data_IF_939340823000
#
_entry.id   IF_939340823000
#
_cell.length_a   1.000
_cell.length_b   1.000
_cell.length_c   1.000
_cell.angle_alpha   90.00
_cell.angle_beta   90.00
_cell.angle_gamma   90.00
#
_symmetry.space_group_name_H-M   'P 1'
#
loop_
_entity.id
_entity.type
_entity.pdbx_description
1 polymer ?
#
# COMPACT_ATOMS: atom_id res chain seq x y z
N UNK A 1 18.25 10.76 -12.70
CA UNK A 1 18.49 11.84 -11.62
C UNK A 1 20.09 12.18 -12.03
N UNK A 2 20.29 13.60 -12.45
CA UNK A 2 21.18 14.84 -12.84
C UNK A 2 21.59 14.84 -11.55
N UNK A 3 23.27 13.82 -11.39
CA UNK A 3 23.68 14.15 -10.25
C UNK A 3 23.99 15.47 -9.93
N UNK A 4 23.50 16.92 -10.74
CA UNK A 4 23.90 18.43 -11.00
C UNK A 4 22.90 18.80 -9.80
N UNK A 5 21.72 18.33 -9.97
CA UNK A 5 20.16 18.99 -9.47
C UNK A 5 20.28 18.29 -7.46
N UNK A 6 20.66 17.21 -7.47
CA UNK A 6 20.84 16.67 -6.13
C UNK A 6 20.34 17.14 -4.99
N UNK A 7 21.32 18.38 -4.47
CA UNK A 7 20.96 19.01 -3.64
C UNK A 7 20.03 20.02 -3.58
N UNK A 8 19.45 20.56 -4.71
CA UNK A 8 18.39 21.56 -4.95
C UNK A 8 17.11 20.50 -4.11
N UNK A 9 16.87 19.40 -5.09
CA UNK A 9 16.14 18.61 -5.15
C UNK A 9 15.97 17.86 -3.21
N UNK A 10 16.71 17.86 -2.94
CA UNK A 10 17.10 17.35 -1.67
C UNK A 10 16.33 18.88 -0.78
N UNK A 11 16.75 20.03 -0.94
CA UNK A 11 16.79 21.07 -0.30
C UNK A 11 14.73 21.68 -0.33
N UNK A 12 14.14 21.29 -2.01
CA UNK A 12 13.04 21.51 -2.27
C UNK A 12 12.01 20.10 -1.56
N UNK A 13 12.81 19.64 -1.12
CA UNK A 13 11.56 17.96 -0.07
C UNK A 13 11.55 18.23 0.79
N UNK A 14 12.63 19.07 1.33
CA UNK A 14 13.17 19.16 3.06
C UNK A 14 11.43 20.42 3.33
N UNK A 15 11.59 21.40 2.15
CA UNK A 15 10.73 22.49 1.92
C UNK A 15 9.40 21.95 2.12
N UNK A 16 9.16 20.80 1.60
CA UNK A 16 7.98 20.40 0.81
C UNK A 16 7.59 19.73 1.81
N UNK A 17 8.39 19.07 2.91
CA UNK A 17 7.97 18.78 4.69
C UNK A 17 7.87 19.89 5.46
N UNK A 18 7.98 20.73 5.36
CA UNK A 18 8.22 22.25 6.20
C UNK A 18 6.43 22.22 5.95
N UNK A 19 6.15 22.88 4.60
CA UNK A 19 5.07 23.30 4.43
C UNK A 19 3.86 22.48 4.85
N UNK A 20 3.54 21.13 5.27
CA UNK A 20 2.93 20.11 5.51
C UNK A 20 2.65 20.43 6.90
N UNK A 21 3.59 21.16 7.89
CA UNK A 21 3.48 21.21 9.46
C UNK A 21 2.87 22.16 9.35
N UNK A 22 2.44 23.33 8.10
CA UNK A 22 1.79 24.93 8.91
C UNK A 22 2.10 25.00 9.54
N UNK A 23 3.09 25.29 10.71
CA UNK A 23 3.27 26.48 11.32
C UNK A 23 3.79 27.33 11.09
N UNK A 24 3.53 28.81 11.62
CA UNK A 24 4.91 29.97 11.39
C UNK A 24 5.97 29.88 11.36
N UNK A 25 6.85 28.93 12.22
CA UNK A 25 8.01 28.48 12.09
C UNK A 25 8.79 27.73 10.78
N UNK A 26 7.46 26.41 10.44
CA UNK A 26 7.30 26.12 9.32
C UNK A 26 7.65 26.56 8.06
N UNK A 27 6.79 27.53 7.96
CA UNK A 27 6.26 28.84 6.87
C UNK A 27 7.75 29.35 6.67
N UNK A 28 8.41 29.75 7.73
CA UNK A 28 9.89 30.54 7.31
C UNK A 28 10.61 29.43 7.14
N UNK A 29 11.08 27.79 7.63
CA UNK A 29 11.98 27.19 7.08
C UNK A 29 11.93 26.39 5.94
N UNK A 30 10.58 26.69 5.22
CA UNK A 30 10.08 26.17 3.74
C UNK A 30 10.64 27.41 3.20
N UNK A 31 10.46 28.58 3.48
CA UNK A 31 10.59 29.40 2.61
C UNK A 31 12.45 29.79 2.12
N UNK A 32 13.20 29.52 3.55
CA UNK A 32 14.71 29.53 3.25
C UNK A 32 15.10 28.48 2.58
N UNK A 33 14.35 26.94 2.49
CA UNK A 33 14.59 26.15 2.13
C UNK A 33 14.81 26.12 0.19
N UNK A 34 13.38 27.25 0.02
CA UNK A 34 13.19 26.98 -1.51
C UNK A 34 14.25 28.36 -1.88
N UNK A 35 14.50 29.14 -1.23
CA UNK A 35 15.59 30.28 -1.82
C UNK A 35 16.01 29.42 -1.92
N UNK A 36 16.92 28.88 -0.74
CA UNK A 36 18.94 28.29 -0.89
C UNK A 36 18.96 27.15 -2.06
N UNK A 37 17.67 26.74 -2.31
CA UNK A 37 17.25 25.69 -3.80
C UNK A 37 17.80 26.78 -4.94
N UNK A 38 17.19 27.42 -4.81
CA UNK A 38 16.59 28.66 -6.51
C UNK A 38 18.08 29.01 -6.66
N UNK A 39 18.45 29.35 -5.13
CA UNK A 39 20.44 29.95 -5.37
C UNK A 39 21.44 28.55 -5.93
N UNK A 40 20.95 27.55 -5.52
CA UNK A 40 22.01 26.01 -5.63
C UNK A 40 21.77 25.90 -7.11
N UNK A 41 20.67 26.05 -7.29
CA UNK A 41 20.15 25.11 -8.84
C UNK A 41 20.00 26.16 -10.07
N UNK A 42 20.90 27.53 -9.71
CA UNK A 42 20.99 28.55 -10.56
C UNK A 42 22.27 28.43 -10.50
N UNK A 43 22.75 28.68 -9.74
CA UNK A 43 24.50 28.69 -9.64
C UNK A 43 25.48 27.08 -9.82
N UNK A 44 24.65 26.23 -9.76
CA UNK A 44 24.90 25.37 -10.48
C UNK A 44 24.71 24.74 -11.65
N UNK A 45 23.72 25.20 -12.47
CA UNK A 45 23.58 25.23 -14.33
C UNK A 45 24.20 26.50 -14.75
N UNK A 46 24.95 27.21 -14.51
CA UNK A 46 25.41 28.47 -14.77
C UNK A 46 27.00 28.04 -14.83
N UNK A 47 27.52 27.24 -14.23
CA UNK A 47 29.12 26.34 -13.71
C UNK A 47 28.91 24.92 -14.99
N UNK A 48 28.20 24.69 -15.39
CA UNK A 48 27.50 23.51 -16.12
C UNK A 48 28.49 23.28 -17.25
N UNK A 49 29.30 21.83 -17.39
CA UNK A 49 30.59 22.02 -18.53
C UNK A 49 29.55 22.39 -19.77
N UNK A 50 30.58 22.96 -20.92
CA UNK A 50 29.60 23.60 -22.05
C UNK A 50 29.01 22.64 -22.66
N UNK A 51 29.63 21.40 -22.46
CA UNK A 51 29.01 20.22 -23.73
C UNK A 51 27.36 20.02 -23.08
N UNK A 52 26.88 20.67 -21.87
CA UNK A 52 25.37 20.26 -20.99
C UNK A 52 24.61 21.60 -21.82
N UNK A 53 25.34 22.60 -22.77
CA UNK A 53 24.76 23.65 -22.93
C UNK A 53 23.66 23.16 -24.63
N UNK A 54 23.59 22.08 -24.67
CA UNK A 54 23.30 21.66 -26.18
C UNK A 54 23.49 22.71 -27.52
N UNK A 55 24.78 23.06 -27.41
CA UNK A 55 25.46 24.04 -28.94
C UNK A 55 25.08 25.63 -28.29
N UNK A 56 24.33 26.23 -27.01
CA UNK A 56 23.70 27.52 -26.77
C UNK A 56 25.61 27.91 -26.27
N UNK A 57 25.72 29.20 -26.31
CA UNK A 57 27.02 29.73 -25.48
C UNK A 57 26.56 30.06 -24.14
N UNK A 58 27.15 29.51 -23.18
CA UNK A 58 27.16 29.77 -21.59
C UNK A 58 28.33 30.94 -21.01
N UNK A 59 28.02 31.09 -20.16
CA UNK A 59 28.87 32.23 -19.32
C UNK A 59 30.25 31.71 -19.26
N UNK A 60 31.23 32.61 -19.70
CA UNK A 60 32.44 32.64 -19.22
C UNK A 60 32.95 32.14 -17.52
N UNK A 61 34.30 31.79 -17.64
CA UNK A 61 34.40 31.90 -16.20
C UNK A 61 34.62 33.06 -15.59
N UNK A 62 35.44 34.03 -16.18
CA UNK A 62 35.06 35.30 -15.90
C UNK A 62 33.91 35.75 -15.44
N UNK A 63 33.02 35.95 -16.19
CA UNK A 63 31.71 36.66 -15.79
C UNK A 63 31.09 35.95 -14.94
N UNK A 64 31.41 34.62 -14.69
CA UNK A 64 30.77 33.90 -13.06
C UNK A 64 31.71 34.39 -11.93
N UNK A 65 32.96 34.79 -12.33
CA UNK A 65 33.94 35.21 -10.89
C UNK A 65 33.18 36.70 -10.62
N UNK A 66 33.13 37.27 -11.43
CA UNK A 66 32.66 38.67 -12.02
C UNK A 66 31.32 39.20 -10.97
N UNK A 67 30.77 37.76 -10.93
CA UNK A 67 29.01 38.29 -10.30
C UNK A 67 29.43 37.86 -8.39
N UNK A 68 30.72 37.59 -7.87
CA UNK A 68 31.12 37.66 -6.47
C UNK A 68 30.16 37.58 -5.51
N UNK A 69 29.63 36.23 -5.99
CA UNK A 69 28.39 36.19 -4.92
C UNK A 69 27.30 36.31 -5.01
N UNK A 70 26.89 37.89 -5.67
CA UNK A 70 25.60 38.30 -6.02
C UNK A 70 24.23 37.41 -6.31
N UNK A 71 23.46 37.16 -5.84
CA UNK A 71 22.41 36.44 -6.55
C UNK A 71 21.48 37.14 -7.45
N UNK A 72 21.52 38.52 -7.85
CA UNK A 72 21.31 39.24 -8.48
C UNK A 72 21.64 39.06 -9.79
N UNK A 73 23.19 39.52 -9.76
CA UNK A 73 24.24 38.95 -10.97
C UNK A 73 24.10 37.66 -11.30
N UNK A 74 23.76 36.62 -10.57
CA UNK A 74 23.49 35.20 -11.31
C UNK A 74 22.24 34.87 -12.11
N UNK A 75 20.98 35.70 -11.80
CA UNK A 75 19.91 35.79 -12.13
C UNK A 75 20.12 36.53 -13.32
N UNK A 76 20.81 37.30 -13.51
CA UNK A 76 21.43 38.48 -14.77
C UNK A 76 21.81 37.51 -15.65
N UNK A 77 22.75 36.75 -15.55
CA UNK A 77 23.37 36.24 -16.33
C UNK A 77 22.42 34.78 -16.43
N UNK A 78 21.42 34.27 -15.92
CA UNK A 78 20.92 33.22 -16.00
C UNK A 78 20.02 33.71 -17.37
N UNK A 79 19.59 35.11 -16.82
CA UNK A 79 18.58 35.20 -18.48
C UNK A 79 19.17 36.05 -19.59
N UNK A 80 20.70 36.70 -19.44
CA UNK A 80 21.16 36.75 -20.63
C UNK A 80 21.22 35.43 -21.83
N UNK A 81 21.89 34.34 -21.08
CA UNK A 81 22.56 32.77 -21.24
C UNK A 81 21.25 32.51 -21.61
N UNK A 82 20.17 31.88 -20.75
CA UNK A 82 19.15 30.97 -20.94
C UNK A 82 17.61 31.85 -20.58
N UNK A 83 17.93 32.62 -21.37
CA UNK A 83 16.25 33.20 -21.04
C UNK A 83 15.10 32.17 -22.26
N UNK A 84 15.29 31.36 -22.83
CA UNK A 84 14.60 30.38 -23.50
C UNK A 84 14.47 29.52 -22.53
N UNK A 85 15.12 28.63 -21.22
CA UNK A 85 15.04 27.98 -20.69
C UNK A 85 13.35 28.40 -19.07
N UNK A 86 14.09 29.87 -19.26
CA UNK A 86 13.26 30.37 -18.32
C UNK A 86 11.75 31.14 -18.88
N UNK A 87 11.52 31.26 -19.87
CA UNK A 87 10.06 31.20 -20.63
C UNK A 87 9.06 31.31 -19.34
N UNK A 88 8.52 32.14 -19.17
CA UNK A 88 7.33 31.93 -18.16
C UNK A 88 7.84 32.41 -16.38
N UNK A 89 8.67 32.37 -16.13
CA UNK A 89 9.38 33.05 -15.07
C UNK A 89 9.50 34.36 -15.17
N UNK A 90 9.25 35.40 -14.36
CA UNK A 90 9.64 36.46 -14.22
C UNK A 90 10.70 36.73 -13.18
N UNK A 91 12.07 37.31 -13.62
CA UNK A 91 13.37 36.50 -12.89
C UNK A 91 13.05 38.02 -11.56
N UNK A 92 12.45 39.01 -12.00
CA UNK A 92 12.04 39.96 -11.13
C UNK A 92 11.17 39.49 -9.81
N UNK A 93 10.23 38.44 -9.85
CA UNK A 93 9.28 37.84 -9.09
C UNK A 93 10.78 36.90 -8.10
N UNK A 94 11.26 36.39 -8.80
CA UNK A 94 12.82 35.45 -7.89
C UNK A 94 13.82 36.45 -7.05
N UNK A 95 13.75 37.67 -8.08
CA UNK A 95 14.95 38.81 -6.89
C UNK A 95 13.69 39.09 -5.76
N UNK A 96 12.79 39.30 -6.09
CA UNK A 96 11.94 39.79 -4.86
C UNK A 96 11.31 38.81 -3.78
N UNK A 97 11.26 37.48 -4.19
CA UNK A 97 11.03 36.50 -3.08
C UNK A 97 12.53 36.16 -2.13
N UNK A 98 13.72 36.45 -2.99
CA UNK A 98 14.95 36.35 -2.41
C UNK A 98 15.11 37.71 -1.43
N UNK A 99 15.42 39.19 -1.62
CA UNK A 99 14.78 40.11 -0.71
C UNK A 99 13.47 39.81 0.41
N UNK A 100 12.72 38.92 0.13
CA UNK A 100 11.73 38.74 1.19
C UNK A 100 12.26 37.75 2.08
N UNK A 101 13.18 36.94 1.58
CA UNK A 101 13.93 35.87 2.60
C UNK A 101 14.94 36.58 3.72
N UNK A 102 15.51 37.07 2.80
CA UNK A 102 16.43 38.52 3.40
C UNK A 102 16.40 39.51 4.85
N UNK A 103 14.80 39.76 4.33
CA UNK A 103 13.78 40.39 5.79
C UNK A 103 13.29 39.69 6.62
N UNK A 104 13.08 38.96 6.50
CA UNK A 104 12.90 37.78 7.15
C UNK A 104 13.32 37.48 8.48
N UNK A 105 14.65 37.46 8.27
CA UNK A 105 15.61 37.53 8.87
C UNK A 105 16.36 38.72 9.78
N UNK A 106 16.42 39.50 9.05
CA UNK A 106 17.06 41.31 9.52
C UNK A 106 16.58 41.68 10.44
N UNK A 107 14.94 41.63 10.36
CA UNK A 107 14.16 42.74 10.86
C UNK A 107 13.52 42.42 12.05
N UNK A 108 14.17 40.85 12.77
CA UNK A 108 13.72 40.40 14.13
C UNK A 108 12.24 40.27 14.39
N UNK A 109 11.44 40.28 14.19
CA UNK A 109 10.16 40.60 14.15
C UNK A 109 9.29 39.83 14.75
N UNK A 110 9.79 38.26 14.28
CA UNK A 110 8.87 37.08 14.41
C UNK A 110 7.74 36.86 13.71
N UNK A 111 7.39 37.66 12.63
CA UNK A 111 6.59 37.50 11.45
C UNK A 111 6.15 36.22 10.50
N UNK A 112 5.55 35.78 10.61
CA UNK A 112 5.20 34.49 9.54
C UNK A 112 5.34 35.17 7.96
N UNK A 113 5.72 33.83 7.13
CA UNK A 113 5.68 34.49 5.60
C UNK A 113 4.18 34.17 5.57
N UNK A 114 3.70 34.94 4.50
CA UNK A 114 2.29 34.96 4.17
C UNK A 114 2.27 33.63 2.78
N UNK A 115 1.25 32.79 3.13
CA UNK A 115 1.06 31.61 2.71
C UNK A 115 0.75 31.91 1.10
N UNK A 116 0.35 32.45 0.63
CA UNK A 116 0.36 32.86 -0.93
C UNK A 116 1.88 33.10 -1.83
N UNK A 117 2.41 33.90 -0.74
CA UNK A 117 4.15 33.80 -1.16
C UNK A 117 4.74 33.03 -0.97
N UNK A 118 4.44 31.93 0.07
CA UNK A 118 5.39 30.28 -0.14
C UNK A 118 4.48 30.03 -1.00
N UNK A 119 3.51 29.84 -1.26
CA UNK A 119 2.94 29.29 -2.43
C UNK A 119 3.54 29.21 -3.89
N UNK A 120 3.73 30.69 -3.85
CA UNK A 120 3.75 31.38 -5.56
C UNK A 120 5.44 30.83 -5.49
N UNK A 121 6.33 30.98 -4.65
CA UNK A 121 7.65 30.96 -4.50
C UNK A 121 8.10 29.39 -4.67
N UNK A 122 7.28 28.73 -4.33
CA UNK A 122 7.65 27.11 -4.43
C UNK A 122 7.28 26.75 -5.58
N UNK A 123 5.94 27.22 -6.09
CA UNK A 123 5.36 26.73 -7.61
C UNK A 123 6.96 27.46 -8.77
N UNK A 124 7.40 28.49 -8.24
CA UNK A 124 8.79 28.78 -9.26
C UNK A 124 9.60 28.03 -9.18
N UNK A 125 9.87 27.39 -7.91
CA UNK A 125 10.96 26.91 -7.83
C UNK A 125 10.92 25.70 -8.26
N UNK A 126 9.96 25.02 -8.71
CA UNK A 126 9.29 23.77 -9.24
C UNK A 126 9.59 23.85 -10.56
N UNK A 127 8.95 24.94 -11.27
CA UNK A 127 9.00 25.20 -12.90
C UNK A 127 10.53 25.36 -13.38
N UNK A 128 11.56 26.03 -12.54
CA UNK A 128 12.64 26.50 -12.61
C UNK A 128 13.78 25.12 -12.67
N UNK A 129 13.45 24.10 -11.60
CA UNK A 129 14.68 22.60 -11.72
C UNK A 129 14.05 22.32 -12.91
N UNK A 130 12.56 22.08 -13.16
CA UNK A 130 12.27 21.08 -14.63
C UNK A 130 12.88 21.78 -16.26
N UNK A 131 12.79 23.25 -15.61
CA UNK A 131 13.15 24.01 -17.21
C UNK A 131 14.89 23.85 -17.50
N UNK A 132 15.38 24.14 -15.97
CA UNK A 132 17.03 24.28 -15.80
C UNK A 132 18.02 22.50 -15.80
N UNK A 133 16.67 21.27 -15.30
CA UNK A 133 17.40 20.23 -15.26
C UNK A 133 16.37 18.68 -15.91
N UNK A 134 15.43 19.64 -16.45
CA UNK A 134 14.38 18.17 -16.89
C UNK A 134 13.93 17.50 -16.02
N UNK A 135 13.73 17.95 -14.70
CA UNK A 135 13.21 17.10 -13.46
C UNK A 135 12.17 17.35 -13.04
N UNK A 136 10.92 16.90 -13.27
CA UNK A 136 9.88 16.90 -13.15
C UNK A 136 9.92 16.54 -11.37
N UNK A 137 9.82 17.76 -10.41
CA UNK A 137 9.90 17.62 -9.14
C UNK A 137 8.61 17.44 -8.57
N UNK A 138 8.44 15.87 -8.13
CA UNK A 138 7.42 15.94 -7.20
C UNK A 138 7.20 16.07 -6.12
N UNK A 139 6.32 16.07 -5.47
CA UNK A 139 6.47 16.19 -3.65
C UNK A 139 5.56 15.40 -3.94
N UNK A 140 5.66 14.49 -2.84
CA UNK A 140 5.00 13.41 -1.82
C UNK A 140 3.84 14.00 -1.12
N UNK A 141 3.97 15.81 -0.53
CA UNK A 141 3.17 17.12 -0.42
C UNK A 141 2.08 16.97 -1.57
N UNK A 142 0.84 16.74 -1.23
CA UNK A 142 -0.40 17.06 -1.71
C UNK A 142 -0.92 17.97 -1.21
N UNK A 143 -1.35 19.58 -1.50
CA UNK A 143 -2.07 20.41 -0.48
C UNK A 143 -3.08 19.03 -0.74
N UNK A 144 -3.88 19.23 0.56
CA UNK A 144 -5.02 18.55 1.47
C UNK A 144 -6.05 19.13 1.19
N UNK A 145 -7.08 18.47 -0.46
CA UNK A 145 -8.36 18.92 -0.04
C UNK A 145 -9.23 17.88 0.00
N UNK A 146 -10.36 18.38 0.09
CA UNK A 146 -11.64 17.54 0.43
C UNK A 146 -11.65 16.81 -1.10
N UNK A 147 -11.57 17.09 -2.10
CA UNK A 147 -11.48 16.55 -3.24
C UNK A 147 -10.43 15.32 -3.04
N UNK A 148 -9.45 15.55 -2.89
CA UNK A 148 -8.00 14.47 -2.37
C UNK A 148 -9.05 13.79 -1.34
N UNK A 149 -9.01 14.20 -0.53
CA UNK A 149 -9.55 13.36 1.01
C UNK A 149 -10.44 12.17 0.30
N UNK A 150 -11.75 12.59 0.06
CA UNK A 150 -12.25 11.99 -0.56
C UNK A 150 -11.90 11.08 -1.75
N UNK A 151 -11.02 11.48 -2.36
CA UNK A 151 -10.53 9.71 -3.18
C UNK A 151 -9.97 9.04 -2.53
N UNK A 152 -8.91 9.60 -1.65
CA UNK A 152 -7.96 8.88 -0.77
C UNK A 152 -9.13 8.14 -0.19
N UNK A 153 -9.71 8.35 0.31
CA UNK A 153 -11.12 7.72 1.34
C UNK A 153 -11.74 6.58 0.31
N UNK A 154 -12.08 6.84 -0.73
CA UNK A 154 -13.00 5.76 -1.90
C UNK A 154 -11.31 4.67 -2.37
N UNK A 155 -10.42 5.20 -2.23
CA UNK A 155 -9.10 3.94 -2.65
C UNK A 155 -9.07 2.68 -1.26
N UNK A 156 -9.20 3.34 0.14
CA UNK A 156 -9.36 2.90 1.22
C UNK A 156 -10.08 1.65 1.12
N UNK A 157 -11.40 2.37 0.41
CA UNK A 157 -12.55 1.35 0.52
C UNK A 157 -12.16 0.35 -0.55
N UNK A 158 -12.18 0.60 -1.78
CA UNK A 158 -11.69 -0.09 -2.87
C UNK A 158 -11.33 -1.33 -2.41
N UNK A 159 -9.74 -1.39 -1.53
CA UNK A 159 -8.92 -2.12 -1.42
C UNK A 159 -9.55 -2.68 -0.02
N UNK A 160 -10.73 -2.26 0.71
CA UNK A 160 -11.36 -2.98 2.06
C UNK A 160 -12.53 -3.58 1.08
N UNK A 161 -12.99 -3.44 0.19
CA UNK A 161 -14.05 -3.91 -0.67
C UNK A 161 -13.57 -5.80 -1.60
N UNK A 162 -12.22 -5.36 -1.54
CA UNK A 162 -11.04 -6.36 -2.45
C UNK A 162 -11.09 -7.45 -1.31
N UNK A 163 -10.73 -7.01 0.15
CA UNK A 163 -10.65 -7.63 0.70
C UNK A 163 -11.84 -8.74 1.33
N UNK A 164 -12.85 -8.33 1.25
CA UNK A 164 -14.09 -8.88 1.59
C UNK A 164 -14.86 -9.80 0.50
N UNK A 165 -14.28 -9.30 -1.17
CA UNK A 165 -15.12 -10.19 -2.07
C UNK A 165 -16.81 -9.86 -1.89
N UNK A 166 -16.53 -8.47 -2.92
CA UNK A 166 -18.11 -7.91 -2.88
C UNK A 166 -19.09 -7.14 -2.16
N UNK A 167 -19.10 -6.33 -3.20
CA UNK A 167 -20.68 -5.04 -2.74
C UNK A 167 -21.33 -5.57 -1.67
N UNK A 168 -21.42 -5.21 -0.67
CA UNK A 168 -22.40 -5.53 0.96
C UNK A 168 -22.02 -3.96 2.04
N UNK A 169 -23.31 -3.32 2.16
CA UNK A 169 -23.24 -2.31 2.89
C UNK A 169 -22.81 -2.05 4.41
N UNK A 170 -21.27 -2.10 4.28
CA UNK A 170 -20.96 -1.15 5.52
C UNK A 170 -20.94 -0.62 6.56
N UNK A 171 -21.87 -1.63 7.52
CA UNK A 171 -22.55 -1.48 8.48
C UNK A 171 -22.74 -2.56 9.87
N UNK A 172 -22.02 -3.65 9.19
CA UNK A 172 -22.06 -4.86 10.16
C UNK A 172 -21.07 -4.92 10.55
N UNK A 173 -21.01 -4.75 12.35
CA UNK A 173 -19.80 -5.74 13.18
C UNK A 173 -19.12 -6.78 13.11
N UNK A 174 -20.31 -7.70 12.64
CA UNK A 174 -19.62 -8.81 11.80
C UNK A 174 -18.42 -9.29 11.66
N UNK A 175 -18.43 -8.35 10.32
CA UNK A 175 -17.73 -8.69 8.81
C UNK A 175 -15.13 -8.46 9.60
N UNK A 176 -15.53 -7.84 10.25
CA UNK A 176 -14.37 -7.43 11.64
C UNK A 176 -13.93 -8.54 11.91
N UNK A 177 -14.90 -9.22 12.80
CA UNK A 177 -14.69 -10.21 13.34
C UNK A 177 -14.17 -11.42 12.21
N UNK A 178 -14.46 -11.19 11.10
CA UNK A 178 -14.64 -12.98 10.26
C UNK A 178 -12.87 -12.27 9.71
N UNK A 179 -12.58 -10.43 9.20
CA UNK A 179 -11.44 -10.48 9.30
C UNK A 179 -9.97 -10.39 10.03
N UNK A 180 -10.46 -10.09 10.59
CA UNK A 180 -9.70 -11.19 12.30
C UNK A 180 -9.40 -12.43 11.78
N UNK A 181 -10.60 -13.18 12.25
CA UNK A 181 -9.96 -14.75 12.36
C UNK A 181 -9.81 -14.99 11.36
N UNK A 182 -9.61 -14.54 10.23
CA UNK A 182 -8.56 -15.15 8.47
C UNK A 182 -7.69 -14.63 8.82
N UNK A 183 -7.26 -13.54 9.76
CA UNK A 183 -5.73 -12.66 9.78
C UNK A 183 -5.60 -11.56 8.58
N UNK A 184 -6.67 -11.46 8.03
CA UNK A 184 -6.71 -10.84 6.73
C UNK A 184 -6.59 -9.12 7.08
N UNK A 185 -7.33 -8.62 8.50
CA UNK A 185 -6.66 -7.44 8.95
C UNK A 185 -6.56 -7.88 10.35
N UNK A 186 -5.44 -6.96 11.02
CA UNK A 186 -5.29 -6.99 12.35
C UNK A 186 -6.40 -5.92 13.07
N UNK A 187 -6.39 -5.95 14.76
CA UNK A 187 -7.26 -5.00 15.69
C UNK A 187 -6.79 -3.67 15.31
N UNK A 188 -5.48 -3.43 15.56
CA UNK A 188 -5.00 -1.85 15.20
C UNK A 188 -5.41 -1.36 13.82
N UNK A 189 -5.14 -2.09 12.57
CA UNK A 189 -5.61 -1.43 11.40
C UNK A 189 -6.95 -1.12 11.52
N UNK A 190 -7.98 -1.71 12.47
CA UNK A 190 -9.81 -2.20 12.10
C UNK A 190 -9.86 -0.56 12.90
N UNK A 191 -9.17 -0.66 13.79
CA UNK A 191 -9.35 0.49 14.86
C UNK A 191 -9.10 1.85 14.14
N UNK A 192 -7.57 1.95 13.69
CA UNK A 192 -7.46 3.49 12.47
C UNK A 192 -8.84 3.77 11.73
N UNK A 193 -8.94 2.59 10.78
CA UNK A 193 -9.79 2.50 9.55
C UNK A 193 -11.08 3.33 10.00
N UNK A 194 -12.24 2.80 11.34
CA UNK A 194 -12.81 3.25 11.90
C UNK A 194 -12.85 4.78 12.48
N UNK A 195 -11.52 5.13 13.11
CA UNK A 195 -10.97 6.62 13.79
C UNK A 195 -11.22 7.15 12.52
N UNK A 196 -11.15 6.84 11.00
CA UNK A 196 -10.56 8.07 10.01
C UNK A 196 -12.27 7.96 9.47
N UNK A 197 -12.88 6.90 9.30
CA UNK A 197 -14.33 6.67 8.64
C UNK A 197 -15.01 8.01 9.57
N UNK A 198 -14.70 7.85 11.25
CA UNK A 198 -15.47 9.20 11.91
C UNK A 198 -15.45 10.49 11.66
N UNK A 199 -13.47 10.44 11.25
CA UNK A 199 -13.35 12.17 10.96
C UNK A 199 -13.70 12.09 9.85
N UNK A 200 -13.97 11.98 8.76
CA UNK A 200 -14.53 11.50 7.01
C UNK A 200 -15.88 12.31 7.95
N UNK A 201 -16.72 11.40 8.13
CA UNK A 201 -17.91 11.95 8.58
C UNK A 201 -17.81 13.65 9.25
N UNK A 202 -17.30 13.22 10.15
CA UNK A 202 -16.91 15.18 10.95
C UNK A 202 -16.59 16.07 9.82
N UNK A 203 -15.63 15.90 8.64
CA UNK A 203 -15.19 17.25 7.75
C UNK A 203 -16.41 17.30 6.72
N UNK A 204 -17.44 16.03 6.19
CA UNK A 204 -18.16 15.79 4.91
C UNK A 204 -19.30 16.83 4.93
N UNK A 205 -19.33 16.34 7.14
CA UNK A 205 -21.03 16.58 7.06
C UNK A 205 -21.06 18.12 8.41
N UNK A 206 -20.09 18.74 8.51
CA UNK A 206 -19.64 19.50 9.47
C UNK A 206 -19.68 21.53 8.79
N UNK A 207 -20.12 22.14 8.77
CA UNK A 207 -20.23 23.49 8.47
C UNK A 207 -19.18 24.34 8.53
N UNK A 208 -18.00 23.83 8.94
CA UNK A 208 -16.72 24.99 9.45
C UNK A 208 -14.98 23.96 9.24
N UNK A 209 -15.02 23.44 7.83
CA UNK A 209 -13.81 23.23 7.31
C UNK A 209 -12.53 23.73 7.66
N UNK A 210 -11.85 23.19 8.71
CA UNK A 210 -10.85 23.75 9.20
C UNK A 210 -9.54 23.36 8.45
N UNK A 211 -9.01 24.01 8.17
CA UNK A 211 -7.69 23.68 6.65
C UNK A 211 -6.56 22.38 7.56
N UNK A 212 -6.56 22.95 8.88
CA UNK A 212 -5.82 22.01 10.03
C UNK A 212 -6.25 20.73 10.07
N UNK A 213 -7.68 20.77 10.63
CA UNK A 213 -8.11 18.72 10.35
C UNK A 213 -8.30 19.10 9.20
N UNK A 214 -8.35 19.38 7.87
CA UNK A 214 -8.34 18.88 7.00
C UNK A 214 -7.14 18.21 6.22
N UNK A 215 -5.77 18.91 6.68
CA UNK A 215 -4.02 18.22 6.82
C UNK A 215 -3.93 16.99 7.87
N UNK A 216 -4.61 17.15 8.56
CA UNK A 216 -4.25 15.92 9.79
C UNK A 216 -5.50 14.45 9.49
N UNK A 217 -6.64 14.74 8.56
CA UNK A 217 -7.16 13.85 8.13
C UNK A 217 -6.45 13.70 6.70
N UNK A 218 -5.87 14.29 5.77
CA UNK A 218 -5.30 13.86 5.16
C UNK A 218 -4.25 12.94 5.15
N UNK A 219 -3.23 13.18 6.06
CA UNK A 219 -2.24 12.17 6.70
C UNK A 219 -2.68 10.95 7.27
N UNK A 220 -4.12 11.09 7.86
CA UNK A 220 -4.25 9.67 8.62
C UNK A 220 -4.95 8.91 7.91
N UNK A 221 -5.70 9.16 6.62
CA UNK A 221 -6.19 8.43 6.24
C UNK A 221 -5.02 7.91 4.96
N UNK A 222 -4.25 8.63 4.22
CA UNK A 222 -3.01 8.17 3.72
C UNK A 222 -2.07 7.32 4.30
N UNK A 223 -1.77 7.16 5.50
CA UNK A 223 -0.88 6.23 6.21
C UNK A 223 -1.98 5.16 6.53
N UNK A 224 -3.55 5.22 6.97
CA UNK A 224 -4.50 3.75 6.83
C UNK A 224 -3.89 3.39 5.53
N UNK A 225 -4.61 4.21 4.23
CA UNK A 225 -3.99 3.43 3.14
C UNK A 225 -2.96 2.62 2.80
N UNK A 226 -1.55 2.93 3.32
CA UNK A 226 -0.22 2.53 2.93
C UNK A 226 -0.13 1.56 3.80
N UNK A 227 -0.81 1.66 5.08
CA UNK A 227 -0.67 -0.04 5.38
C UNK A 227 -2.05 -0.86 4.96
N UNK A 228 -2.87 -0.59 4.31
CA UNK A 228 -3.68 -1.13 3.82
C UNK A 228 -3.16 -1.55 2.51
N UNK A 229 -2.79 -1.03 1.88
CA UNK A 229 -1.99 -1.65 0.69
C UNK A 229 -1.39 -2.89 0.86
N UNK A 230 -0.31 -2.66 2.23
CA UNK A 230 0.70 -3.64 2.34
C UNK A 230 -0.29 -5.03 2.54
N UNK A 231 -0.88 -4.85 3.52
CA UNK A 231 -1.69 -5.74 3.77
C UNK A 231 -2.69 -6.47 2.44
N UNK A 232 -3.16 -5.57 1.67
CA UNK A 232 -3.50 -6.21 0.31
C UNK A 232 -2.94 -7.01 -0.21
N UNK A 233 -1.59 -6.68 -0.69
CA UNK A 233 -0.43 -7.00 -1.26
C UNK A 233 -0.02 -8.51 -0.90
N UNK A 234 -0.12 -8.63 0.72
CA UNK A 234 0.38 -9.66 1.36
C UNK A 234 -1.00 -10.86 1.10
N UNK A 235 -2.34 -10.03 1.16
CA UNK A 235 -3.41 -10.72 1.48
C UNK A 235 -3.48 -11.42 -0.31
N UNK A 236 -3.31 -10.44 -1.39
CA UNK A 236 -3.21 -11.15 -2.81
C UNK A 236 -2.18 -12.57 -3.47
N UNK A 237 -1.15 -12.18 -2.28
CA UNK A 237 -0.22 -13.13 -2.39
C UNK A 237 -0.64 -14.80 -1.59
N UNK A 238 -1.29 -14.29 -0.32
CA UNK A 238 -1.64 -15.84 0.28
C UNK A 238 -3.13 -16.19 -0.14
N UNK A 239 -4.17 -15.17 -0.48
CA UNK A 239 -5.52 -15.85 -0.70
C UNK A 239 -5.58 -16.11 -2.23
N UNK A 240 -4.28 -15.68 -2.99
CA UNK A 240 -4.29 -16.99 -4.52
C UNK A 240 -3.66 -17.94 -4.17
N UNK A 241 -2.60 -18.81 -3.20
CA UNK A 241 -2.11 -19.80 -3.17
C UNK A 241 -2.94 -20.65 -2.23
N UNK A 242 -3.97 -20.20 -1.44
CA UNK A 242 -4.71 -20.90 -0.49
C UNK A 242 -6.32 -20.80 -0.96
N UNK A 243 -6.80 -19.99 -1.50
CA UNK A 243 -8.48 -20.57 -2.28
C UNK A 243 -8.19 -21.89 -3.30
N UNK A 244 -8.95 -22.63 -2.78
CA UNK A 244 -9.23 -23.93 -3.50
C UNK A 244 -10.78 -23.79 -3.67
N UNK A 245 -11.11 -24.85 -5.01
CA UNK A 245 -12.52 -25.06 -5.02
C UNK A 245 -13.05 -26.41 -5.45
N UNK A 246 -14.11 -26.58 -4.66
CA UNK A 246 -14.44 -28.09 -4.77
C UNK A 246 -14.20 -28.66 -6.84
N UNK A 247 -15.00 -29.59 -6.81
CA UNK A 247 -14.76 -30.77 -8.03
C UNK A 247 -15.55 -29.62 -9.35
N UNK A 248 -15.23 -29.56 -10.55
CA UNK A 248 -14.23 -30.80 -10.95
C UNK A 248 -12.68 -30.21 -10.69
N UNK A 249 -12.09 -29.14 -10.18
CA UNK A 249 -10.97 -28.50 -10.28
C UNK A 249 -10.11 -29.54 -9.67
N UNK A 250 -8.68 -29.41 -10.28
CA UNK A 250 -7.80 -30.81 -9.57
C UNK A 250 -7.16 -29.50 -8.76
N UNK A 251 -6.60 -29.91 -7.53
CA UNK A 251 -5.66 -29.28 -6.52
C UNK A 251 -4.42 -29.80 -6.07
N UNK A 252 -3.65 -28.96 -5.74
CA UNK A 252 -1.95 -29.56 -5.26
C UNK A 252 -2.30 -28.65 -3.77
N UNK A 253 -1.98 -29.72 -2.99
CA UNK A 253 -1.94 -29.62 -1.13
C UNK A 253 -1.05 -29.76 -0.88
N UNK A 254 -0.24 -29.51 0.22
CA UNK A 254 0.84 -29.77 1.11
C UNK A 254 -0.20 -30.23 2.58
N UNK A 255 0.90 -31.25 3.29
CA UNK A 255 0.60 -31.52 4.77
C UNK A 255 1.47 -33.19 5.21
N UNK A 256 1.02 -33.24 6.39
CA UNK A 256 1.11 -34.85 6.56
C UNK A 256 0.16 -35.58 6.63
N UNK A 257 0.08 -36.48 5.92
CA UNK A 257 -0.50 -37.78 6.08
C UNK A 257 -0.53 -38.58 7.59
N UNK A 258 -1.55 -38.79 8.05
CA UNK A 258 -2.03 -39.21 9.38
C UNK A 258 -3.00 -40.12 9.39
N UNK A 259 -3.18 -41.23 9.97
CA UNK A 259 -4.10 -41.97 10.36
C UNK A 259 -5.11 -41.78 11.55
N UNK A 260 -6.02 -41.53 11.73
CA UNK A 260 -7.04 -42.02 12.72
C UNK A 260 -8.27 -42.85 12.49
N UNK A 261 -8.52 -43.21 14.22
CA UNK A 261 -9.46 -44.49 14.37
C UNK A 261 -10.37 -43.31 15.10
N UNK A 262 -12.00 -44.02 14.78
CA UNK A 262 -13.07 -43.80 15.56
C UNK A 262 -13.51 -44.89 15.84
N UNK A 263 -14.33 -44.52 17.15
CA UNK A 263 -15.66 -45.29 17.70
C UNK A 263 -16.55 -45.56 16.58
N UNK A 264 -16.85 -45.87 15.92
CA UNK A 264 -18.22 -45.91 14.92
C UNK A 264 -18.40 -44.63 14.11
N UNK A 265 -19.15 -44.59 13.61
CA UNK A 265 -20.19 -43.06 12.82
C UNK A 265 -19.97 -42.30 13.18
N UNK A 266 -19.63 -40.87 12.65
CA UNK A 266 -19.68 -39.40 13.00
C UNK A 266 -20.86 -38.77 14.29
N UNK A 267 -21.76 -39.89 14.18
CA UNK A 267 -23.21 -39.30 14.82
C UNK A 267 -23.04 -40.06 16.07
N UNK A 268 -22.74 -41.72 16.33
CA UNK A 268 -22.91 -42.14 17.17
C UNK A 268 -22.50 -41.96 18.93
N UNK A 269 -23.80 -42.06 19.50
CA UNK A 269 -23.94 -41.23 21.15
C UNK A 269 -22.38 -42.05 22.18
N UNK A 270 -21.63 -42.02 22.75
CA UNK A 270 -20.87 -42.21 23.39
C UNK A 270 -21.50 -43.39 24.50
N UNK A 271 -22.69 -43.88 24.56
CA UNK A 271 -23.29 -44.92 25.16
C UNK A 271 -22.70 -45.98 25.22
N UNK A 272 -22.11 -46.01 26.39
CA UNK A 272 -21.29 -47.72 26.92
C UNK A 272 -21.62 -48.82 26.18
N UNK A 273 -23.43 -48.72 25.98
CA UNK A 273 -23.77 -50.37 25.79
C UNK A 273 -24.26 -50.80 24.70
N UNK A 274 -23.81 -50.34 23.30
CA UNK A 274 -24.00 -50.50 22.08
C UNK A 274 -22.61 -50.30 21.37
N UNK A 275 -21.39 -50.93 21.79
CA UNK A 275 -20.34 -51.05 20.85
C UNK A 275 -20.32 -51.90 19.41
N UNK A 276 -21.06 -51.29 18.49
CA UNK A 276 -20.14 -51.78 17.35
C UNK A 276 -18.37 -52.20 17.65
N UNK A 277 -18.43 -53.44 17.00
CA UNK A 277 -17.28 -53.76 17.58
C UNK A 277 -16.19 -52.90 16.05
N UNK A 278 -16.46 -52.42 15.27
CA UNK A 278 -15.84 -51.97 14.41
C UNK A 278 -14.92 -50.46 14.45
N UNK A 279 -13.97 -50.34 14.15
CA UNK A 279 -12.71 -49.35 14.56
C UNK A 279 -12.99 -48.91 12.82
N UNK A 280 -13.14 -47.31 12.59
CA UNK A 280 -13.52 -46.75 11.36
C UNK A 280 -12.18 -46.42 10.92
N UNK A 281 -11.01 -46.58 10.57
CA UNK A 281 -9.48 -46.17 10.15
C UNK A 281 -9.74 -45.14 9.02
N UNK A 282 -9.74 -43.61 9.28
CA UNK A 282 -9.19 -42.89 7.82
C UNK A 282 -8.02 -42.15 7.81
N UNK A 283 -7.89 -41.53 6.55
CA UNK A 283 -6.74 -41.46 6.21
C UNK A 283 -6.22 -39.64 6.12
N UNK A 284 -6.54 -39.01 7.11
CA UNK A 284 -5.96 -37.54 6.44
C UNK A 284 -5.17 -36.92 6.38
N UNK A 285 -5.03 -35.41 5.62
CA UNK A 285 -4.02 -34.75 5.65
C UNK A 285 -4.12 -33.54 6.45
N UNK A 286 -2.93 -33.21 7.63
CA UNK A 286 -3.18 -32.69 8.29
C UNK A 286 -2.09 -31.01 7.41
N UNK A 287 -2.79 -30.28 7.04
CA UNK A 287 -2.29 -29.34 6.56
C UNK A 287 -1.06 -28.58 6.92
N UNK A 288 -0.05 -28.20 5.88
CA UNK A 288 0.89 -26.95 6.74
C UNK A 288 0.40 -26.13 6.66
N UNK A 289 -0.60 -25.73 6.24
CA UNK A 289 -0.92 -24.07 6.30
C UNK A 289 -2.60 -24.46 5.92
N UNK A 290 -3.15 -23.72 6.52
CA UNK A 290 -5.05 -23.62 6.41
C UNK A 290 -5.34 -23.36 5.08
N UNK A 291 -6.34 -23.67 4.55
CA UNK A 291 -7.09 -23.57 3.22
C UNK A 291 -8.52 -22.90 3.54
N UNK A 292 -9.05 -22.49 2.28
CA UNK A 292 -10.17 -22.42 1.87
C UNK A 292 -10.88 -23.26 0.78
N UNK A 293 -12.08 -23.54 0.55
CA UNK A 293 -12.15 -24.03 -0.31
C UNK A 293 -13.54 -23.73 -0.35
N UNK A 294 -14.08 -23.18 -2.36
CA UNK A 294 -15.61 -22.68 -2.55
C UNK A 294 -15.82 -23.53 -3.00
N UNK A 295 -17.12 -23.31 -3.10
CA UNK A 295 -18.50 -23.52 -3.70
C UNK A 295 -19.23 -22.84 -4.99
N UNK A 296 -18.42 -23.46 -6.45
CA UNK A 296 -18.94 -22.67 -7.61
C UNK A 296 -20.69 -22.21 -7.87
N UNK A 297 -21.34 -22.96 -7.12
CA UNK A 297 -22.83 -23.06 -6.92
C UNK A 297 -22.90 -21.70 -6.11
N UNK A 298 -24.74 -21.17 -6.77
CA UNK A 298 -24.90 -19.71 -6.30
C UNK A 298 -25.38 -20.27 -4.36
N UNK A 299 -25.52 -19.67 -3.75
CA UNK A 299 -25.66 -19.59 -2.10
C UNK A 299 -27.30 -20.20 -2.07
N UNK A 300 -28.34 -20.17 -3.76
CA UNK A 300 -29.81 -20.35 -3.29
C UNK A 300 -29.62 -21.73 -3.33
N UNK A 301 -28.75 -22.33 -4.12
CA UNK A 301 -28.51 -24.12 -3.94
C UNK A 301 -28.07 -25.12 -2.79
N UNK A 302 -28.72 -25.44 -1.94
CA UNK A 302 -28.24 -26.35 -0.80
C UNK A 302 -27.68 -27.58 -1.01
N UNK A 303 -26.82 -27.20 -1.87
CA UNK A 303 -25.83 -28.62 -2.01
C UNK A 303 -24.64 -29.07 -1.22
N UNK A 304 -24.29 -29.98 -1.60
CA UNK A 304 -23.75 -30.78 -0.25
C UNK A 304 -22.21 -29.65 -0.23
N UNK A 305 -21.78 -29.33 -0.99
CA UNK A 305 -20.43 -28.45 -1.10
C UNK A 305 -20.70 -26.84 -0.90
N UNK A 306 -20.78 -26.84 0.63
CA UNK A 306 -21.04 -25.31 1.26
C UNK A 306 -19.37 -24.88 1.28
N UNK A 307 -19.15 -23.28 1.04
CA UNK A 307 -17.48 -22.99 1.11
C UNK A 307 -17.02 -23.18 2.30
N UNK A 308 -16.20 -23.65 2.62
CA UNK A 308 -15.30 -23.90 4.00
C UNK A 308 -13.93 -22.99 3.96
N UNK A 309 -13.76 -22.70 5.15
CA UNK A 309 -12.51 -21.63 5.31
C UNK A 309 -12.05 -22.02 6.63
N UNK A 310 -10.68 -21.88 6.42
CA UNK A 310 -9.69 -22.12 7.52
C UNK A 310 -9.55 -23.93 7.98
N UNK A 311 -9.95 -24.30 6.81
CA UNK A 311 -9.63 -25.67 6.89
C UNK A 311 -8.18 -26.27 7.45
N UNK A 312 -7.74 -27.03 7.81
CA UNK A 312 -6.64 -27.05 8.59
C UNK A 312 -6.30 -28.57 8.33
N UNK A 313 -7.54 -29.72 8.27
CA UNK A 313 -7.35 -31.02 8.07
C UNK A 313 -8.35 -31.61 6.88
N UNK A 314 -8.19 -32.43 6.22
CA UNK A 314 -8.85 -33.02 4.88
C UNK A 314 -8.52 -34.30 4.66
N UNK A 315 -9.77 -35.10 4.71
CA UNK A 315 -10.22 -36.42 4.77
C UNK A 315 -9.82 -36.90 3.36
N UNK A 316 -8.82 -38.10 3.45
CA UNK A 316 -8.33 -38.30 2.01
C UNK A 316 -8.69 -39.72 1.66
N UNK A 317 -9.70 -39.62 0.47
CA UNK A 317 -10.39 -40.71 -0.47
C UNK A 317 -9.67 -41.30 -1.28
N UNK A 318 -9.52 -42.78 -2.11
CA UNK A 318 -9.07 -42.86 -3.06
C UNK A 318 -9.93 -44.57 -3.41
N UNK A 319 -10.15 -43.96 -5.18
CA UNK A 319 -11.12 -45.36 -5.72
C UNK A 319 -9.83 -45.94 -6.84
N UNK A 320 -9.07 -45.35 -6.84
CA UNK A 320 -8.10 -46.03 -7.27
C UNK A 320 -7.00 -47.14 -6.99
N UNK A 321 -6.52 -47.88 -7.53
CA UNK A 321 -5.47 -49.30 -6.91
C UNK A 321 -4.11 -48.46 -7.23
N UNK A 322 -3.45 -47.36 -8.00
CA UNK A 322 -2.53 -47.09 -7.56
C UNK A 322 -2.24 -46.20 -6.95
N UNK A 323 -3.00 -45.43 -5.49
CA UNK A 323 -2.92 -44.96 -4.98
C UNK A 323 -2.62 -45.17 -3.58
N UNK A 324 -1.75 -45.65 -3.28
CA UNK A 324 -2.03 -46.43 -1.97
C UNK A 324 -1.45 -45.43 -0.51
N UNK A 325 -2.54 -45.09 0.11
CA UNK A 325 -2.33 -43.67 0.95
C UNK A 325 -1.58 -44.32 1.87
N UNK A 326 -1.89 -45.37 2.24
CA UNK A 326 -1.08 -46.00 3.31
C UNK A 326 0.50 -45.73 3.44
N UNK A 327 1.11 -45.71 2.34
CA UNK A 327 2.53 -45.99 2.36
C UNK A 327 3.32 -44.47 2.46
N UNK A 328 2.36 -43.45 2.58
CA UNK A 328 2.75 -41.75 3.14
C UNK A 328 2.49 -41.73 4.83
N UNK A 329 2.09 -43.14 5.34
CA UNK A 329 1.65 -42.38 6.72
C UNK A 329 2.71 -41.55 7.58
N UNK A 330 2.37 -40.90 8.40
CA UNK A 330 3.49 -40.00 9.10
C UNK A 330 4.55 -39.12 7.93
N UNK A 331 4.31 -39.03 6.77
CA UNK A 331 5.28 -38.08 5.82
C UNK A 331 4.67 -36.99 5.48
N UNK A 332 5.61 -35.95 5.26
CA UNK A 332 5.27 -34.78 4.55
C UNK A 332 5.16 -34.88 3.09
N UNK A 333 3.80 -34.83 2.12
CA UNK A 333 3.67 -35.19 0.95
C UNK A 333 3.27 -33.69 0.25
N UNK A 334 3.28 -33.84 -0.97
CA UNK A 334 2.10 -32.99 -1.80
C UNK A 334 1.37 -34.37 -2.83
N UNK A 335 -0.28 -33.55 -2.15
CA UNK A 335 -1.47 -34.14 -2.59
C UNK A 335 -2.24 -33.75 -3.32
N UNK A 336 -2.05 -34.68 -4.64
CA UNK A 336 -3.43 -33.59 -5.97
C UNK A 336 -4.32 -34.85 -6.08
N UNK A 337 -5.33 -33.46 -6.10
CA UNK A 337 -6.80 -34.02 -6.16
C UNK A 337 -7.81 -33.48 -6.35
N UNK A 338 -9.09 -34.11 -6.09
CA UNK A 338 -10.39 -33.08 -6.24
C UNK A 338 -10.98 -32.98 -4.70
N UNK A 339 -11.27 -31.55 -4.48
CA UNK A 339 -12.03 -31.83 -3.03
C UNK A 339 -13.83 -32.06 -3.42
N UNK A 340 -13.99 -32.43 -2.35
CA UNK A 340 -15.88 -32.43 -2.52
C UNK A 340 -16.69 -32.20 -1.10
N UNK A 341 -17.48 -32.25 -0.96
CA UNK A 341 -17.99 -31.95 0.71
C UNK A 341 -18.96 -33.48 1.27
N UNK A 342 -18.57 -33.23 2.94
CA UNK A 342 -19.39 -34.31 3.38
C UNK A 342 -20.75 -34.81 2.74
N UNK A 343 -20.60 -35.90 1.63
CA UNK A 343 -22.05 -36.50 1.18
C UNK A 343 -22.59 -37.39 2.51
N UNK A 344 -22.12 -38.49 3.23
CA UNK A 344 -22.65 -39.07 4.07
C UNK A 344 -22.33 -38.90 4.91
N UNK A 345 -23.21 -39.61 6.10
CA UNK A 345 -23.07 -40.08 7.41
C UNK A 345 -21.69 -40.37 7.92
N UNK A 346 -20.74 -40.94 7.11
CA UNK A 346 -19.59 -41.58 7.26
C UNK A 346 -18.20 -40.76 6.76
N UNK A 347 -18.25 -39.57 6.81
CA UNK A 347 -17.13 -38.62 6.85
C UNK A 347 -17.09 -38.05 8.06
N UNK A 348 -15.65 -37.62 8.70
CA UNK A 348 -15.32 -37.33 9.75
C UNK A 348 -14.39 -35.97 9.07
N UNK A 349 -14.28 -35.48 8.23
CA UNK A 349 -14.53 -33.81 8.17
C UNK A 349 -15.25 -33.24 7.31
N UNK A 350 -15.28 -32.00 7.22
CA UNK A 350 -16.01 -31.12 6.42
C UNK A 350 -15.58 -31.17 4.86
N UNK A 351 -14.34 -31.30 4.62
CA UNK A 351 -13.46 -31.25 3.11
C UNK A 351 -12.61 -32.97 3.54
N UNK A 352 -13.34 -33.19 1.87
CA UNK A 352 -12.82 -34.28 1.51
C UNK A 352 -12.12 -34.17 -0.06
N UNK A 353 -11.00 -34.94 0.00
CA UNK A 353 -9.87 -35.18 -1.64
C UNK A 353 -9.69 -36.55 -1.61
N UNK A 354 -10.60 -36.56 -3.25
CA UNK A 354 -10.40 -37.64 -4.08
C UNK A 354 -9.10 -38.06 -4.62
N UNK A 355 -8.26 -38.49 -4.03
CA UNK A 355 -6.43 -38.26 -4.63
C UNK A 355 -6.41 -38.73 -5.67
N UNK A 356 -5.66 -38.14 -6.56
CA UNK A 356 -5.06 -38.85 -7.40
C UNK A 356 -3.64 -38.87 -7.51
N UNK A 357 -2.73 -38.67 -7.09
CA UNK A 357 -1.87 -38.51 -6.95
C UNK A 357 -0.91 -38.19 -6.00
N UNK A 358 0.13 -38.88 -5.22
CA UNK A 358 0.94 -38.43 -3.61
C UNK A 358 2.40 -38.43 -4.07
N UNK A 359 3.17 -37.45 -3.51
CA UNK A 359 4.89 -37.18 -3.81
C UNK A 359 5.07 -36.82 -2.36
N UNK A 360 6.48 -37.11 -2.54
CA UNK A 360 7.03 -37.02 -1.00
C UNK A 360 7.45 -35.60 -1.27
N UNK A 361 7.54 -34.70 -0.60
CA UNK A 361 7.76 -33.37 0.10
C UNK A 361 9.40 -33.71 0.22
N UNK A 362 10.64 -33.55 -1.08
CA UNK A 362 11.99 -33.19 -0.48
C UNK A 362 12.47 -31.79 -0.46
N UNK A 363 11.83 -30.61 -0.15
CA UNK A 363 12.38 -29.60 0.11
C UNK A 363 11.87 -29.25 2.00
N UNK A 364 12.10 -30.37 2.47
CA UNK A 364 11.85 -30.43 3.73
C UNK A 364 13.98 -29.66 4.69
#
# INVERSE_FOLDING_TARGET
MSVWASGAVELLSHAAQHISLNSAFDKRIAFISIDNAVEIMTRIYLNLPKQYFNGQRGPTRREIEDCNNSFSAYLELLNRYFREKIIGLDVGDIEYYHRLRNKLYHDGTGLSVDEEHLKAYFTISKILILRLFDIDFKTDYEEANLEKLIGLWNKVEENLNEIFESDILRDDTFKWEDALSSGLLTTEIITEIISVRSLRNQIVHGDNINEERLLDAYKKVKEVLTKLEKNVAWVRDKVRNRNYFFEPVVSEIKGQINRECYPGPPFFSEDENDFPSEEYEIWVLDLEQSINVHSEVRQEDEGFNSTQYNVDKVQLCSRREDVKIETYEGKDVVVKGRFFGAHTQFHFASVLMEVINIKMNLDG
#
